data_IF_363265516402
#
_entry.id   IF_363265516402
#
_cell.length_a   1.000
_cell.length_b   1.000
_cell.length_c   1.000
_cell.angle_alpha   90.00
_cell.angle_beta   90.00
_cell.angle_gamma   90.00
#
_symmetry.space_group_name_H-M   'P 1'
#
loop_
_entity.id
_entity.type
_entity.pdbx_description
1 polymer ?
#
# COMPACT_ATOMS: atom_id res chain seq x y z
N UNK A 1 16.21 -6.05 -8.88
CA UNK A 1 15.27 -4.88 -9.62
C UNK A 1 14.04 -4.14 -8.28
N UNK A 2 14.15 -3.70 -7.81
CA UNK A 2 13.76 -3.83 -6.30
C UNK A 2 12.56 -2.97 -6.55
N UNK A 3 11.58 -3.66 -6.11
CA UNK A 3 10.23 -3.99 -6.45
C UNK A 3 9.46 -3.66 -4.74
N UNK A 4 8.80 -2.69 -4.08
CA UNK A 4 8.18 -2.29 -3.11
C UNK A 4 7.00 -3.13 -3.17
N UNK A 5 7.33 -4.53 -2.41
CA UNK A 5 5.94 -5.13 -2.28
C UNK A 5 4.71 -4.47 -1.20
N UNK A 6 3.71 -3.83 -1.41
CA UNK A 6 2.53 -3.67 -0.70
C UNK A 6 1.47 -5.06 -0.52
N UNK A 7 1.78 -5.99 0.84
CA UNK A 7 0.42 -6.58 0.81
C UNK A 7 -1.16 -5.99 1.57
N UNK A 8 -1.58 -5.86 0.60
CA UNK A 8 -2.94 -5.29 0.62
C UNK A 8 -3.60 -6.33 2.08
N UNK A 9 -3.35 -7.52 2.39
CA UNK A 9 -4.00 -8.14 3.29
C UNK A 9 -3.77 -7.15 5.31
N UNK A 10 -2.21 -6.54 5.03
CA UNK A 10 -2.28 -6.10 6.04
C UNK A 10 -2.30 -4.49 6.22
N UNK A 11 -2.50 -4.09 4.84
CA UNK A 11 -3.46 -2.76 4.98
C UNK A 11 -5.20 -2.99 5.57
N UNK A 12 -5.21 -3.86 5.20
CA UNK A 12 -7.36 -4.19 5.50
C UNK A 12 -7.10 -4.37 7.38
N UNK A 13 -6.19 -5.04 7.73
CA UNK A 13 -5.93 -5.29 9.20
C UNK A 13 -5.54 -4.18 9.75
N UNK A 14 -4.68 -3.33 9.37
CA UNK A 14 -4.41 -1.69 9.99
C UNK A 14 -5.95 -0.95 9.82
N UNK A 15 -6.04 -0.99 8.96
CA UNK A 15 -7.99 -0.31 8.67
C UNK A 15 -8.45 -0.52 9.91
N UNK A 16 -8.80 -1.94 9.80
CA UNK A 16 -9.62 -2.22 11.12
C UNK A 16 -9.33 -2.28 12.06
N UNK A 17 -7.59 -1.92 12.54
CA UNK A 17 -7.26 -1.43 14.03
C UNK A 17 -7.04 -0.14 13.98
N UNK A 18 -7.30 0.36 13.03
CA UNK A 18 -7.30 2.41 12.72
C UNK A 18 -5.81 2.34 13.02
N UNK A 19 -4.93 1.74 12.71
CA UNK A 19 -3.33 2.22 12.94
C UNK A 19 -2.93 2.57 11.91
N UNK A 20 -3.07 4.21 12.03
CA UNK A 20 -2.52 5.01 10.86
C UNK A 20 -1.33 5.24 10.70
N UNK A 21 -0.22 4.72 11.90
CA UNK A 21 0.52 4.47 12.18
C UNK A 21 1.88 3.50 11.14
N UNK A 22 0.97 2.37 11.10
CA UNK A 22 1.48 1.86 10.35
C UNK A 22 1.20 1.66 8.96
N UNK A 23 -0.08 2.35 8.90
CA UNK A 23 -0.29 2.77 7.44
C UNK A 23 0.46 3.79 7.21
N UNK A 24 0.97 4.77 7.68
CA UNK A 24 2.38 5.78 7.02
C UNK A 24 3.12 5.13 6.70
N UNK A 25 3.80 4.71 7.59
CA UNK A 25 5.05 4.12 7.54
C UNK A 25 5.26 3.00 6.01
N UNK A 26 4.18 2.47 5.72
CA UNK A 26 3.77 1.41 4.66
C UNK A 26 3.92 2.46 3.37
N UNK A 27 3.06 3.73 3.17
CA UNK A 27 2.89 4.91 2.10
C UNK A 27 4.28 5.77 2.23
N UNK A 28 4.86 5.87 2.91
CA UNK A 28 6.34 6.25 2.98
C UNK A 28 7.62 5.60 2.77
N UNK A 29 7.66 4.39 2.74
CA UNK A 29 8.25 3.90 1.71
C UNK A 29 8.39 2.94 0.39
N UNK A 30 6.61 3.22 -0.05
CA UNK A 30 6.17 2.98 -1.30
C UNK A 30 6.51 4.00 -2.10
N UNK A 31 6.26 5.52 -1.37
CA UNK A 31 6.92 6.91 -2.35
C UNK A 31 8.09 6.74 -2.36
N UNK A 32 8.68 6.54 -1.29
CA UNK A 32 9.99 6.76 -1.56
C UNK A 32 10.85 5.76 -2.67
N UNK A 33 10.20 4.68 -2.99
CA UNK A 33 10.70 3.62 -4.03
C UNK A 33 9.82 4.27 -5.06
N UNK A 34 8.72 5.31 -5.54
CA UNK A 34 8.11 5.67 -6.20
C UNK A 34 9.26 6.71 -6.92
N UNK A 35 9.44 7.58 -5.98
CA UNK A 35 10.62 8.90 -6.33
C UNK A 35 11.86 8.10 -6.62
N UNK A 36 12.36 7.24 -6.53
CA UNK A 36 13.62 6.32 -6.84
C UNK A 36 13.55 6.00 -8.04
N UNK A 37 12.34 5.95 -8.74
CA UNK A 37 11.72 4.82 -9.74
C UNK A 37 11.03 3.94 -9.54
N UNK A 38 11.29 2.94 -9.08
CA UNK A 38 10.89 2.12 -8.34
C UNK A 38 9.06 1.69 -8.38
N UNK A 39 8.84 0.47 -8.67
CA UNK A 39 7.62 0.43 -8.50
C UNK A 39 7.16 -0.38 -7.61
N UNK A 40 5.82 -0.14 -7.03
CA UNK A 40 5.19 -0.82 -5.89
C UNK A 40 4.09 -1.75 -6.38
N UNK A 41 4.29 -2.56 -6.17
CA UNK A 41 3.28 -3.66 -6.28
C UNK A 41 2.20 -4.44 -5.48
N UNK A 42 0.91 -4.45 -5.57
CA UNK A 42 0.30 -4.45 -4.92
C UNK A 42 -0.16 -6.11 -4.78
N UNK A 43 -0.11 -6.61 -3.51
CA UNK A 43 -0.37 -7.94 -3.48
C UNK A 43 -1.20 -8.30 -2.83
N UNK A 44 -1.94 -9.40 -3.02
CA UNK A 44 -3.50 -10.21 -2.22
C UNK A 44 -2.87 -11.93 -2.24
N UNK A 45 -2.95 -12.19 -0.44
CA UNK A 45 -2.65 -13.62 -0.92
C UNK A 45 -4.11 -13.97 -0.62
N UNK A 46 -4.48 -15.27 -1.11
CA UNK A 46 -5.79 -15.83 -1.57
C UNK A 46 -5.74 -17.33 -1.74
N UNK A 47 -6.02 -17.96 -0.65
CA UNK A 47 -5.85 -19.46 -1.14
C UNK A 47 -5.09 -20.26 -0.89
N UNK A 48 -3.59 -19.53 0.06
CA UNK A 48 -2.31 -19.54 0.29
C UNK A 48 -1.62 -19.45 -1.21
N UNK A 49 -1.96 -18.67 -2.17
CA UNK A 49 -1.25 -18.21 -3.12
C UNK A 49 -1.20 -16.18 -2.87
N UNK A 50 -0.11 -15.88 -3.06
CA UNK A 50 0.21 -14.54 -3.26
C UNK A 50 0.14 -14.43 -5.01
N UNK A 51 -0.66 -13.22 -5.39
CA UNK A 51 -0.44 -12.88 -6.73
C UNK A 51 -0.55 -11.05 -6.98
N UNK A 52 0.34 -10.45 -7.39
CA UNK A 52 0.19 -9.17 -7.73
C UNK A 52 -0.63 -9.20 -9.08
N UNK A 53 -1.60 -8.00 -8.95
CA UNK A 53 -2.83 -7.30 -8.80
C UNK A 53 -2.74 -5.93 -9.63
N UNK A 54 -1.65 -5.13 -9.07
CA UNK A 54 -1.65 -3.76 -9.37
C UNK A 54 -0.39 -3.68 -9.36
N UNK A 55 -0.09 -2.49 -10.01
CA UNK A 55 1.38 -1.58 -10.15
C UNK A 55 1.96 -0.06 -10.02
N UNK A 56 1.92 -0.03 -8.96
CA UNK A 56 2.08 1.71 -9.01
C UNK A 56 3.15 2.32 -9.40
N UNK A 57 3.55 2.89 -10.35
CA UNK A 57 4.71 3.53 -10.72
C UNK A 57 4.86 5.09 -11.04
N UNK A 58 3.39 5.48 -10.25
CA UNK A 58 3.82 7.17 -10.67
C UNK A 58 3.12 7.21 -8.91
N UNK A 59 3.20 8.87 -8.42
CA UNK A 59 2.92 9.37 -7.11
C UNK A 59 1.42 9.56 -7.35
N UNK A 60 0.97 9.86 -8.38
CA UNK A 60 -0.25 10.01 -8.58
C UNK A 60 -1.23 9.10 -8.22
N UNK A 61 -1.24 7.67 -8.69
CA UNK A 61 -1.51 6.30 -8.61
C UNK A 61 -1.43 6.05 -7.33
N UNK A 62 -0.16 6.48 -6.34
CA UNK A 62 0.52 5.51 -5.04
C UNK A 62 -0.92 7.22 -3.83
N UNK A 63 -1.03 8.01 -4.05
CA UNK A 63 -1.58 9.20 -3.39
C UNK A 63 -3.34 8.58 -3.76
N UNK A 64 -3.41 8.20 -4.79
CA UNK A 64 -5.19 7.85 -5.16
C UNK A 64 -5.08 6.84 -3.89
N UNK A 65 -4.59 5.65 -4.04
CA UNK A 65 -4.22 4.85 -3.50
C UNK A 65 -4.32 4.69 -2.38
N UNK A 66 -3.16 5.95 -1.40
CA UNK A 66 -3.50 5.76 0.01
C UNK A 66 -4.61 6.72 0.28
N UNK A 67 -5.49 7.63 -0.10
CA UNK A 67 -6.73 8.15 -0.34
C UNK A 67 -8.13 7.32 -0.27
N UNK A 68 -7.95 6.17 -0.78
CA UNK A 68 -8.86 5.24 -0.50
C UNK A 68 -8.69 4.66 0.58
N UNK A 69 -7.62 4.66 1.07
CA UNK A 69 -6.85 3.13 2.16
C UNK A 69 -7.40 3.97 3.23
N UNK A 70 -7.25 5.51 3.41
CA UNK A 70 -7.49 6.58 4.73
C UNK A 70 -8.63 6.72 4.54
N UNK A 71 -9.71 6.65 3.37
CA UNK A 71 -10.89 7.01 3.42
C UNK A 71 -12.04 5.69 4.70
N UNK A 72 -11.53 4.90 5.16
CA UNK A 72 -12.20 4.39 5.94
C UNK A 72 -11.39 3.90 7.39
N UNK A 73 -10.77 4.86 7.72
CA UNK A 73 -9.88 4.81 8.80
C UNK A 73 -10.46 6.18 9.31
N UNK A 74 -10.81 6.51 10.47
CA UNK A 74 -11.30 7.23 11.38
C UNK A 74 -10.63 8.49 11.59
N UNK A 75 -10.70 9.76 11.20
CA UNK A 75 -9.95 10.65 11.72
C UNK A 75 -10.18 11.36 13.34
N UNK A 76 -9.23 10.95 13.91
CA UNK A 76 -8.80 11.52 15.43
C UNK A 76 -9.22 12.79 15.67
#
# INVERSE_FOLDING_TARGET
MADYIINVAHIEEYQMLNDRQSLDAIFRKAQSAVVGGEVVALERTANGKTYRFEEISTLEDLNAYKKNVYKYVKED
#
